data_IF_556226264311
#
_entry.id   IF_556226264311
#
_cell.length_a   1.000
_cell.length_b   1.000
_cell.length_c   1.000
_cell.angle_alpha   90.00
_cell.angle_beta   90.00
_cell.angle_gamma   90.00
#
_symmetry.space_group_name_H-M   'P 1'
#
loop_
_entity.id
_entity.type
_entity.pdbx_description
1 polymer ?
#
# COMPACT_ATOMS: atom_id res chain seq x y z
N UNK A 1 38.16 -14.57 -48.74
CA UNK A 1 37.01 -15.18 -48.22
C UNK A 1 36.85 -15.54 -46.31
N UNK A 2 38.11 -17.14 -46.24
CA UNK A 2 37.85 -17.65 -44.59
C UNK A 2 38.61 -16.47 -44.30
N UNK A 3 38.65 -15.07 -44.16
CA UNK A 3 38.99 -14.17 -42.87
C UNK A 3 38.10 -13.60 -42.62
N UNK A 4 36.85 -13.14 -43.65
CA UNK A 4 35.99 -12.45 -43.30
C UNK A 4 34.59 -13.29 -42.91
N UNK A 5 34.57 -14.29 -42.46
CA UNK A 5 33.70 -15.31 -41.99
C UNK A 5 33.49 -15.02 -41.11
N UNK A 6 34.90 -15.25 -40.26
CA UNK A 6 35.45 -15.37 -38.84
C UNK A 6 35.47 -14.35 -38.02
N UNK A 7 35.40 -12.82 -39.02
CA UNK A 7 35.41 -11.54 -38.11
C UNK A 7 33.65 -11.23 -38.09
N UNK A 8 32.81 -11.84 -38.79
CA UNK A 8 31.34 -11.72 -38.80
C UNK A 8 30.88 -12.44 -37.58
N UNK A 9 31.69 -13.95 -37.70
CA UNK A 9 31.44 -14.61 -36.27
C UNK A 9 31.72 -13.82 -34.88
N UNK A 10 32.65 -13.42 -34.41
CA UNK A 10 33.00 -12.78 -33.34
C UNK A 10 32.12 -11.37 -33.14
N UNK A 11 32.02 -10.55 -33.86
CA UNK A 11 30.29 -9.44 -33.91
C UNK A 11 29.12 -10.01 -33.78
N UNK A 12 28.88 -11.20 -34.32
CA UNK A 12 27.45 -11.79 -33.90
C UNK A 12 27.46 -12.10 -32.35
N UNK A 13 28.74 -12.59 -32.18
CA UNK A 13 28.87 -13.39 -30.70
C UNK A 13 28.84 -12.32 -29.68
N UNK A 14 29.53 -11.16 -29.63
CA UNK A 14 29.64 -9.73 -29.12
C UNK A 14 28.77 -8.79 -28.62
N UNK A 15 27.77 -8.80 -30.03
CA UNK A 15 26.28 -8.65 -30.32
C UNK A 15 24.66 -9.15 -29.39
N UNK A 16 25.53 -10.76 -29.26
CA UNK A 16 24.32 -10.89 -28.55
C UNK A 16 24.39 -11.10 -27.05
N UNK A 17 26.20 -10.80 -26.49
CA UNK A 17 26.23 -10.34 -25.29
C UNK A 17 25.57 -9.63 -24.66
N UNK A 18 25.25 -8.46 -25.22
CA UNK A 18 24.98 -6.85 -24.89
C UNK A 18 23.26 -6.80 -25.02
N UNK A 19 22.54 -7.73 -24.80
CA UNK A 19 20.95 -7.85 -24.79
C UNK A 19 20.90 -8.75 -23.86
N UNK A 20 21.09 -9.27 -23.08
CA UNK A 20 20.93 -9.66 -21.67
C UNK A 20 20.86 -8.98 -21.00
N UNK A 21 20.36 -7.81 -20.92
CA UNK A 21 19.96 -7.06 -19.54
C UNK A 21 19.39 -8.23 -18.25
N UNK A 22 20.22 -8.73 -17.51
CA UNK A 22 19.44 -9.80 -16.68
C UNK A 22 17.92 -9.15 -16.16
N UNK A 23 17.18 -9.75 -16.14
CA UNK A 23 15.47 -9.62 -15.64
C UNK A 23 15.76 -9.23 -13.95
N UNK A 24 17.06 -9.81 -13.55
CA UNK A 24 17.37 -9.73 -12.58
C UNK A 24 17.75 -8.15 -12.27
N UNK A 25 17.63 -6.86 -12.81
CA UNK A 25 18.33 -5.56 -12.59
C UNK A 25 17.34 -4.63 -12.37
N UNK A 26 15.70 -5.23 -12.61
CA UNK A 26 14.89 -3.98 -13.22
C UNK A 26 14.06 -3.51 -11.62
N UNK A 27 14.38 -1.85 -11.49
CA UNK A 27 13.36 -1.87 -10.47
C UNK A 27 11.60 -2.81 -10.04
N UNK A 28 11.86 -2.49 -8.96
CA UNK A 28 10.20 -3.27 -8.30
C UNK A 28 9.14 -1.81 -8.13
N UNK A 29 8.20 -1.86 -8.68
CA UNK A 29 6.85 -1.53 -8.43
C UNK A 29 6.22 -1.49 -7.63
N UNK A 30 5.69 -1.25 -6.23
CA UNK A 30 4.84 -2.19 -5.16
C UNK A 30 3.97 -0.79 -5.25
N UNK A 31 2.41 -1.63 -5.09
CA UNK A 31 0.93 -0.62 -5.14
C UNK A 31 0.56 -1.24 -3.74
N UNK A 32 0.36 -0.48 -3.04
CA UNK A 32 -0.64 -0.62 -1.69
C UNK A 32 -2.27 -0.07 -2.36
N UNK A 33 -3.27 -0.63 -2.12
CA UNK A 33 -4.75 -0.01 -2.65
C UNK A 33 -6.03 -0.74 -2.05
N UNK A 34 -6.36 0.14 -0.93
CA UNK A 34 -7.86 0.09 -0.42
C UNK A 34 -8.98 -0.16 -1.13
N UNK A 35 -9.50 -1.35 -1.84
CA UNK A 35 -10.44 -1.49 -3.05
C UNK A 35 -12.37 -1.50 -2.48
N UNK A 36 -12.26 -0.95 -1.20
CA UNK A 36 -13.89 -0.80 -0.74
C UNK A 36 -14.70 -1.63 -0.52
N UNK A 37 -14.51 -2.28 0.45
CA UNK A 37 -15.68 -3.96 0.16
C UNK A 37 -15.74 -4.52 -1.12
N UNK A 38 -14.71 -5.19 -1.59
CA UNK A 38 -14.37 -6.07 -2.64
C UNK A 38 -14.84 -5.35 -3.73
N UNK A 39 -14.70 -4.25 -4.07
CA UNK A 39 -15.26 -3.35 -5.31
C UNK A 39 -16.84 -3.11 -5.22
N UNK A 40 -17.42 -3.41 -3.96
CA UNK A 40 -18.81 -3.00 -3.63
C UNK A 40 -20.03 -4.03 -4.29
N UNK A 41 -19.07 -5.09 -4.69
CA UNK A 41 -19.50 -6.42 -5.71
C UNK A 41 -20.03 -6.02 -6.87
N UNK A 42 -19.50 -4.55 -7.47
CA UNK A 42 -19.55 -3.81 -8.60
C UNK A 42 -18.80 -4.01 -9.67
N UNK A 43 -18.58 -4.74 -10.82
CA UNK A 43 -18.10 -5.56 -11.65
C UNK A 43 -17.73 -4.46 -12.70
N UNK A 44 -17.99 -2.92 -12.52
CA UNK A 44 -17.82 -1.85 -13.19
C UNK A 44 -16.42 -1.18 -12.88
N UNK A 45 -17.26 -1.03 -11.12
CA UNK A 45 -15.35 -1.06 -10.59
C UNK A 45 -14.11 -1.77 -10.62
N UNK A 46 -14.43 -3.27 -10.45
CA UNK A 46 -13.44 -4.56 -10.97
C UNK A 46 -12.94 -4.21 -12.31
N UNK A 47 -13.69 -4.32 -13.25
CA UNK A 47 -12.96 -4.02 -15.14
C UNK A 47 -12.30 -2.46 -14.99
N UNK A 48 -12.56 -1.40 -14.26
CA UNK A 48 -11.26 0.13 -13.97
C UNK A 48 -10.45 -0.23 -13.48
N UNK A 49 -10.53 -1.29 -12.64
CA UNK A 49 -9.17 -1.53 -11.53
C UNK A 49 -8.65 -2.11 -11.98
N UNK A 50 -8.49 -3.15 -13.04
CA UNK A 50 -7.74 -4.39 -13.90
C UNK A 50 -7.49 -3.45 -15.05
N UNK A 51 -7.88 -2.68 -15.62
CA UNK A 51 -7.72 -1.47 -16.68
C UNK A 51 -6.33 -0.70 -16.34
N UNK A 52 -6.52 0.34 -15.15
CA UNK A 52 -5.64 0.52 -14.43
C UNK A 52 -4.68 0.02 -13.85
N UNK A 53 -4.73 -1.38 -13.35
CA UNK A 53 -3.46 -1.76 -13.08
C UNK A 53 -2.68 -2.83 -13.91
N UNK A 54 -3.33 -3.22 -15.13
CA UNK A 54 -2.67 -3.30 -16.76
C UNK A 54 -1.84 -2.20 -17.27
N UNK A 55 -2.32 -0.94 -17.16
CA UNK A 55 -1.78 0.14 -17.13
C UNK A 55 -0.40 0.65 -16.17
N UNK A 56 -0.43 0.16 -15.02
CA UNK A 56 0.25 -0.14 -13.98
C UNK A 56 1.66 -0.28 -14.44
N UNK A 57 1.33 -1.71 -14.72
CA UNK A 57 2.17 -2.55 -14.49
C UNK A 57 2.91 -2.99 -13.35
N UNK A 58 2.39 -3.19 -12.18
CA UNK A 58 3.02 -3.35 -10.96
C UNK A 58 3.15 -4.76 -10.88
N UNK A 59 4.57 -5.00 -10.14
CA UNK A 59 5.23 -5.86 -9.83
C UNK A 59 4.59 -7.10 -8.38
N UNK A 60 4.10 -6.05 -7.57
CA UNK A 60 3.53 -6.46 -6.31
C UNK A 60 2.40 -5.31 -6.19
N UNK A 61 0.99 -6.31 -5.72
CA UNK A 61 0.38 -5.34 -5.46
C UNK A 61 -0.57 -5.97 -3.31
N UNK A 62 -0.55 -5.10 -2.61
CA UNK A 62 -1.22 -4.74 -1.40
C UNK A 62 -2.30 -4.71 -2.15
N UNK A 63 -3.44 -5.27 -1.69
CA UNK A 63 -5.08 -4.86 -1.52
C UNK A 63 -5.72 -5.79 0.24
N UNK A 64 -6.58 -4.54 0.16
CA UNK A 64 -7.18 -4.45 1.38
C UNK A 64 -8.59 -4.52 1.38
N UNK A 65 -9.22 -4.74 2.61
CA UNK A 65 -10.63 -4.59 1.86
C UNK A 65 -11.44 -5.62 1.13
N UNK A 66 -10.70 -6.46 0.60
CA UNK A 66 -11.29 -7.72 0.04
C UNK A 66 -12.28 -8.63 0.69
N UNK A 67 -12.99 -8.05 1.14
CA UNK A 67 -14.46 -8.74 1.16
C UNK A 67 -15.06 -9.30 0.55
N UNK A 68 -16.14 -10.63 0.85
CA UNK A 68 -16.37 -11.57 0.16
C UNK A 68 -15.14 -12.62 -0.66
N UNK A 69 -13.81 -12.15 -1.13
CA UNK A 69 -13.35 -12.77 -1.84
C UNK A 69 -12.66 -14.14 -0.82
N UNK A 70 -12.31 -15.04 -2.13
CA UNK A 70 -11.97 -16.52 -1.42
C UNK A 70 -10.52 -16.38 -2.31
N UNK A 71 -9.65 -17.06 -1.76
CA UNK A 71 -8.28 -17.52 -2.72
C UNK A 71 -8.73 -17.48 -4.22
N UNK A 72 -9.87 -17.93 -4.24
CA UNK A 72 -9.29 -18.76 -5.74
C UNK A 72 -9.90 -17.04 -6.58
N UNK A 73 -10.69 -16.46 -5.89
CA UNK A 73 -11.37 -15.05 -6.86
C UNK A 73 -9.83 -14.01 -6.90
N UNK A 74 -9.56 -13.82 -5.66
CA UNK A 74 -8.22 -13.08 -5.82
C UNK A 74 -7.52 -13.41 -6.72
N UNK A 75 -6.59 -14.92 -6.72
CA UNK A 75 -5.86 -15.31 -7.73
C UNK A 75 -6.60 -15.03 -9.31
N UNK A 76 -7.83 -15.20 -9.63
CA UNK A 76 -8.24 -14.76 -10.94
C UNK A 76 -8.33 -13.48 -10.99
N UNK A 77 -8.21 -12.26 -9.81
CA UNK A 77 -8.25 -11.04 -10.40
C UNK A 77 -6.90 -10.66 -10.73
N UNK A 78 -5.40 -11.30 -9.77
CA UNK A 78 -4.19 -11.51 -9.98
C UNK A 78 -4.27 -11.46 -11.46
N UNK A 79 -4.61 -12.63 -12.02
CA UNK A 79 -4.34 -13.23 -12.92
C UNK A 79 -4.45 -12.38 -14.61
N UNK A 80 -5.75 -11.87 -14.39
CA UNK A 80 -6.50 -10.51 -14.64
C UNK A 80 -5.82 -9.29 -15.33
N UNK A 81 -4.53 -9.12 -14.43
CA UNK A 81 -3.24 -7.96 -14.86
C UNK A 81 -2.25 -8.18 -14.83
N UNK A 82 -1.89 -9.53 -14.99
CA UNK A 82 -0.51 -10.44 -15.12
C UNK A 82 0.19 -10.70 -13.95
N UNK A 83 -0.35 -10.87 -12.69
CA UNK A 83 0.13 -11.64 -11.82
C UNK A 83 -0.37 -13.12 -11.59
N UNK A 84 0.88 -14.07 -11.28
CA UNK A 84 0.28 -15.02 -11.51
C UNK A 84 0.63 -16.14 -9.94
N UNK A 85 0.66 -15.12 -8.94
CA UNK A 85 1.30 -15.32 -7.27
C UNK A 85 -0.36 -14.61 -6.86
N UNK A 86 -0.81 -15.42 -5.46
CA UNK A 86 -1.76 -14.47 -4.60
C UNK A 86 -1.26 -15.29 -3.44
N UNK A 87 -1.83 -14.36 -2.37
CA UNK A 87 -2.10 -15.14 -0.67
C UNK A 87 -2.96 -14.06 0.05
N UNK A 88 -4.24 -15.11 -0.03
CA UNK A 88 -5.23 -13.85 1.03
C UNK A 88 -5.18 -14.38 2.40
N UNK A 89 -5.33 -13.19 3.39
CA UNK A 89 -5.16 -13.71 4.88
C UNK A 89 -6.09 -14.59 5.23
N UNK A 90 -7.09 -14.24 4.66
CA UNK A 90 -8.81 -14.85 5.23
C UNK A 90 -9.85 -14.77 4.07
N UNK A 91 -10.79 -15.71 4.63
CA UNK A 91 -11.99 -15.24 3.92
C UNK A 91 -13.13 -14.86 4.14
N UNK A 92 -13.06 -13.76 5.40
CA UNK A 92 -14.73 -13.42 5.84
C UNK A 92 -13.89 -11.88 6.76
N UNK A 93 -14.60 -11.24 6.81
CA UNK A 93 -14.55 -9.75 7.29
C UNK A 93 -13.77 -8.81 5.88
N UNK A 94 -12.95 -8.23 6.40
CA UNK A 94 -12.10 -6.86 5.94
C UNK A 94 -10.63 -7.79 5.43
N UNK A 95 -10.50 -9.06 4.59
CA UNK A 95 -9.15 -9.42 4.49
C UNK A 95 -8.23 -8.21 4.11
N UNK A 96 -7.27 -8.36 4.14
CA UNK A 96 -6.15 -8.11 3.57
C UNK A 96 -5.71 -9.23 2.70
N UNK A 97 -5.19 -9.06 1.07
CA UNK A 97 -4.36 -9.86 -0.09
C UNK A 97 -3.22 -9.02 -0.01
N UNK A 98 -2.79 -9.98 -0.56
CA UNK A 98 -1.22 -9.51 -1.86
C UNK A 98 -0.74 -10.49 -3.16
N UNK A 99 -0.46 -9.90 -3.90
CA UNK A 99 0.07 -10.32 -5.37
C UNK A 99 0.76 -10.32 -6.15
N UNK A 100 1.33 -10.92 -6.89
CA UNK A 100 2.64 -10.71 -7.40
C UNK A 100 3.10 -11.54 -8.32
N UNK A 101 4.01 -11.01 -9.52
CA UNK A 101 4.78 -11.09 -10.68
C UNK A 101 5.43 -12.57 -10.45
N UNK A 102 6.37 -12.24 -9.21
CA UNK A 102 7.25 -12.88 -8.80
C UNK A 102 6.72 -14.43 -7.61
N UNK A 103 7.05 -15.33 -7.21
CA UNK A 103 6.72 -16.36 -6.07
C UNK A 103 6.75 -15.65 -4.85
N UNK A 104 5.42 -15.97 -4.51
CA UNK A 104 5.32 -15.59 -2.72
C UNK A 104 5.53 -16.99 -1.68
N UNK A 105 6.15 -16.41 -0.85
CA UNK A 105 6.30 -17.34 0.45
C UNK A 105 5.76 -17.08 1.23
N UNK A 106 4.49 -17.65 1.94
CA UNK A 106 3.75 -17.25 2.90
C UNK A 106 4.80 -17.25 4.46
N UNK A 107 4.87 -16.47 4.80
CA UNK A 107 5.59 -16.56 6.32
C UNK A 107 4.53 -16.83 7.42
N UNK A 108 3.51 -15.20 7.66
CA UNK A 108 2.68 -15.62 8.71
C UNK A 108 1.61 -15.04 8.40
N UNK A 109 -0.01 -15.65 8.72
CA UNK A 109 -1.47 -15.24 8.70
C UNK A 109 -1.84 -15.01 10.13
N UNK A 110 -2.34 -13.80 10.31
CA UNK A 110 -2.60 -13.57 12.12
C UNK A 110 -3.40 -12.72 11.74
N UNK A 111 -4.46 -13.37 12.53
CA UNK A 111 -5.87 -12.60 12.62
C UNK A 111 -5.68 -12.29 14.11
N UNK A 112 -5.57 -13.24 15.42
CA UNK A 112 -5.92 -12.78 16.92
C UNK A 112 -5.00 -11.51 16.80
N UNK A 113 -5.54 -10.82 18.15
CA UNK A 113 -4.76 -9.77 18.07
C UNK A 113 -4.53 -8.04 16.99
N UNK A 114 -5.17 -8.41 16.18
CA UNK A 114 -5.66 -7.45 15.28
C UNK A 114 -7.08 -7.21 14.72
N UNK A 115 -7.78 -6.00 13.97
CA UNK A 115 -8.90 -5.63 13.96
C UNK A 115 -9.35 -6.81 12.74
N UNK A 116 -8.25 -6.35 11.85
CA UNK A 116 -8.60 -6.86 9.83
C UNK A 116 -7.45 -7.85 10.02
N UNK A 117 -6.34 -7.79 10.61
CA UNK A 117 -5.16 -9.33 10.62
C UNK A 117 -3.98 -8.35 9.91
N UNK A 118 -2.95 -9.56 9.72
CA UNK A 118 -1.68 -8.86 9.62
C UNK A 118 -0.92 -10.12 8.88
N UNK A 119 -0.66 -9.92 7.31
CA UNK A 119 -0.17 -10.95 6.46
C UNK A 119 1.48 -10.50 6.09
N UNK A 120 2.24 -11.39 6.71
CA UNK A 120 3.44 -11.53 6.45
C UNK A 120 3.82 -12.39 5.30
N UNK A 121 4.28 -12.03 3.99
CA UNK A 121 5.19 -12.93 2.85
C UNK A 121 6.47 -12.21 2.67
N UNK A 122 6.91 -13.39 2.10
CA UNK A 122 8.54 -12.90 1.64
C UNK A 122 8.26 -12.92 0.40
N UNK A 123 8.64 -11.62 -0.80
CA UNK A 123 9.03 -12.12 -2.42
C UNK A 123 10.25 -11.70 -2.66
N UNK A 124 11.21 -12.52 -3.33
CA UNK A 124 12.40 -12.32 -3.82
C UNK A 124 12.88 -12.33 -2.19
N UNK A 125 13.88 -11.25 -1.71
CA UNK A 125 14.70 -10.77 -0.52
C UNK A 125 13.97 -9.43 0.54
N UNK A 126 12.65 -9.53 0.05
CA UNK A 126 12.40 -8.35 0.93
C UNK A 126 10.86 -8.78 1.53
N UNK A 127 10.61 -8.68 3.20
CA UNK A 127 10.08 -9.54 3.80
C UNK A 127 8.49 -7.98 3.51
N UNK A 128 7.69 -8.90 3.56
CA UNK A 128 6.05 -7.86 2.91
C UNK A 128 5.48 -8.04 4.11
N UNK A 129 4.63 -7.00 5.28
CA UNK A 129 4.08 -7.08 5.95
C UNK A 129 3.10 -6.08 5.12
N UNK A 130 2.01 -6.52 5.30
CA UNK A 130 0.27 -6.30 4.67
C UNK A 130 -0.79 -6.31 5.98
N UNK A 131 -1.14 -4.88 5.89
CA UNK A 131 -2.01 -5.15 7.07
C UNK A 131 -3.12 -4.12 6.91
N UNK A 132 -4.21 -4.19 7.63
CA UNK A 132 -5.39 -2.63 7.63
C UNK A 132 -5.81 -2.90 8.76
N UNK A 133 -5.12 -1.50 9.51
CA UNK A 133 -5.05 -1.57 10.74
C UNK A 133 -6.93 -0.98 11.30
N UNK A 134 -7.51 -1.07 12.50
CA UNK A 134 -8.66 -0.72 13.11
C UNK A 134 -9.03 0.86 12.44
N UNK A 135 -10.44 0.75 12.06
CA UNK A 135 -10.71 2.22 11.49
C UNK A 135 -11.23 2.90 12.75
N UNK A 136 -11.44 2.12 13.72
CA UNK A 136 -12.38 3.25 15.18
C UNK A 136 -11.41 3.63 16.18
N UNK A 137 -10.70 2.97 16.39
CA UNK A 137 -9.42 3.31 18.03
C UNK A 137 -8.15 3.55 17.44
N UNK A 138 -7.60 4.90 17.81
CA UNK A 138 -6.53 5.23 17.75
C UNK A 138 -5.51 4.01 18.89
N UNK A 139 -5.76 4.17 20.02
CA UNK A 139 -5.49 3.22 20.45
C UNK A 139 -5.04 1.98 20.76
N UNK A 140 -6.30 1.26 19.80
CA UNK A 140 -5.95 -0.29 18.98
C UNK A 140 -5.10 0.03 18.09
N UNK A 141 -5.36 1.55 17.20
CA UNK A 141 -4.12 0.93 16.41
C UNK A 141 -2.80 1.20 16.85
N UNK A 142 -2.08 1.86 17.46
CA UNK A 142 -1.54 1.63 18.35
C UNK A 142 -0.86 0.17 18.79
N UNK A 143 -1.88 0.01 19.39
CA UNK A 143 -1.76 -1.65 20.02
C UNK A 143 -1.60 -2.69 18.91
N UNK A 144 -1.87 -2.48 17.65
CA UNK A 144 -1.48 -3.30 16.75
C UNK A 144 -0.18 -3.21 16.04
N UNK A 145 0.25 -1.68 15.70
CA UNK A 145 1.46 -0.96 15.61
C UNK A 145 2.69 -1.79 16.30
N UNK A 146 2.30 -1.67 17.86
CA UNK A 146 3.56 -2.07 18.60
C UNK A 146 3.21 -3.72 18.47
N UNK A 147 2.93 -4.69 18.19
CA UNK A 147 2.77 -5.87 18.15
C UNK A 147 3.49 -6.12 16.17
N UNK A 148 3.30 -5.40 16.05
CA UNK A 148 3.88 -5.25 14.39
C UNK A 148 5.46 -4.83 14.48
N UNK A 149 5.80 -4.34 15.42
CA UNK A 149 7.31 -3.51 15.60
C UNK A 149 7.88 -4.76 15.89
N UNK A 150 7.46 -5.17 16.75
CA UNK A 150 7.62 -6.33 18.18
C UNK A 150 7.70 -7.79 17.40
N UNK A 151 6.92 -8.06 16.53
CA UNK A 151 7.28 -9.05 15.49
C UNK A 151 8.55 -9.33 14.66
N UNK A 152 8.44 -7.75 13.91
CA UNK A 152 9.41 -7.60 12.98
C UNK A 152 11.29 -7.19 14.20
N UNK A 153 11.05 -6.69 15.37
CA UNK A 153 12.29 -7.33 15.88
C UNK A 153 12.47 -8.29 16.32
N UNK A 154 12.06 -9.18 16.55
CA UNK A 154 12.22 -10.61 17.46
C UNK A 154 12.05 -11.30 15.91
N UNK A 155 12.19 -11.55 14.75
CA UNK A 155 12.67 -12.06 13.62
C UNK A 155 13.47 -11.20 13.07
N UNK A 156 14.24 -10.38 13.36
CA UNK A 156 15.20 -9.59 12.81
C UNK A 156 15.02 -9.09 11.65
N UNK A 157 13.84 -8.78 10.70
CA UNK A 157 13.17 -8.35 9.52
C UNK A 157 13.91 -7.29 9.09
N UNK A 158 14.68 -7.28 8.46
CA UNK A 158 15.77 -6.03 7.90
C UNK A 158 15.68 -5.53 6.70
N UNK A 159 14.97 -6.13 5.82
CA UNK A 159 14.28 -5.53 4.35
C UNK A 159 12.64 -5.59 4.30
N UNK A 160 12.72 -5.11 5.60
CA UNK A 160 10.84 -5.09 5.54
C UNK A 160 10.21 -3.66 5.24
N UNK A 161 9.32 -4.21 4.28
CA UNK A 161 8.07 -2.91 4.14
C UNK A 161 6.71 -3.44 4.91
N UNK A 162 5.87 -1.99 5.25
CA UNK A 162 4.69 -2.52 5.78
C UNK A 162 4.07 -1.47 5.02
N UNK A 163 2.55 -2.09 4.24
CA UNK A 163 1.90 -1.58 3.59
C UNK A 163 0.01 -1.65 3.89
N UNK A 164 -0.61 -0.38 3.34
CA UNK A 164 -1.84 -0.99 3.66
C UNK A 164 -3.04 0.50 4.05
N UNK A 165 -4.12 0.08 4.51
CA UNK A 165 -4.46 1.26 5.24
C UNK A 165 -4.59 1.33 7.12
N UNK A 166 -3.57 2.12 7.72
CA UNK A 166 -3.24 2.43 8.35
C UNK A 166 -3.97 3.00 9.32
N UNK A 167 -5.36 3.69 8.65
CA UNK A 167 -6.55 4.75 9.17
C UNK A 167 -5.69 5.75 10.06
N UNK A 168 -4.20 5.59 10.16
CA UNK A 168 -3.79 6.78 11.54
C UNK A 168 -2.87 7.76 10.45
N UNK A 169 -2.56 8.97 11.34
CA UNK A 169 -2.05 10.00 10.88
C UNK A 169 -0.26 10.08 10.97
N UNK A 170 0.32 10.49 10.04
CA UNK A 170 1.81 10.53 10.24
C UNK A 170 2.16 12.16 10.57
N UNK A 171 3.09 12.04 11.51
CA UNK A 171 3.76 13.95 11.77
C UNK A 171 4.19 14.25 11.21
N UNK A 172 4.53 13.76 9.43
CA UNK A 172 4.76 14.38 8.58
C UNK A 172 3.34 15.17 7.71
N UNK A 173 2.54 15.00 8.36
CA UNK A 173 1.33 15.90 7.88
C UNK A 173 0.76 16.38 9.06
N UNK A 174 1.11 16.22 9.93
CA UNK A 174 0.82 17.18 11.46
C UNK A 174 0.73 19.20 11.34
N UNK A 175 1.28 19.47 10.05
CA UNK A 175 1.13 20.81 10.13
C UNK A 175 0.01 21.13 9.12
N UNK A 176 -0.07 20.56 7.79
CA UNK A 176 -1.31 20.23 7.10
C UNK A 176 -2.59 19.92 7.54
N UNK A 177 -2.37 19.03 8.83
CA UNK A 177 -3.62 18.60 9.26
C UNK A 177 -4.24 19.39 10.37
N UNK A 178 -3.27 20.09 10.96
CA UNK A 178 -3.67 21.06 12.23
C UNK A 178 -4.73 22.72 11.12
N UNK A 179 -4.75 22.93 10.26
CA UNK A 179 -5.21 23.49 9.17
C UNK A 179 -6.42 23.16 8.65
N UNK A 180 -6.94 21.72 9.08
CA UNK A 180 -8.44 21.00 8.41
C UNK A 180 -9.06 20.69 9.43
N UNK A 181 -9.87 21.85 10.00
CA UNK A 181 -10.89 22.11 11.14
C UNK A 181 -11.71 21.58 10.47
N UNK A 182 -12.49 21.21 9.35
CA UNK A 182 -13.76 20.73 8.94
C UNK A 182 -13.31 18.70 9.11
N UNK A 183 -12.13 18.31 8.78
CA UNK A 183 -11.80 16.91 9.04
C UNK A 183 -12.02 16.75 10.85
N UNK A 184 -11.18 17.73 11.39
CA UNK A 184 -11.01 17.68 12.98
C UNK A 184 -12.58 17.63 13.66
N UNK A 185 -13.10 18.60 13.06
CA UNK A 185 -14.59 18.70 13.87
C UNK A 185 -15.73 16.90 13.51
N UNK A 186 -15.64 17.28 12.16
CA UNK A 186 -16.21 15.69 11.84
C UNK A 186 -15.43 14.51 12.42
N UNK A 187 -14.35 14.45 12.35
CA UNK A 187 -13.87 13.01 14.00
C UNK A 187 -14.21 13.51 15.10
N UNK A 188 -13.81 14.92 15.84
CA UNK A 188 -14.68 15.14 16.92
C UNK A 188 -15.90 14.59 17.30
N UNK A 189 -16.75 15.16 16.71
CA UNK A 189 -18.77 14.48 16.35
C UNK A 189 -18.56 13.21 16.34
N UNK A 190 -18.08 12.12 15.35
CA UNK A 190 -18.15 10.73 15.17
C UNK A 190 -17.55 9.74 17.07
N UNK A 191 -16.30 11.00 17.52
CA UNK A 191 -15.86 10.15 18.39
C UNK A 191 -16.82 10.58 20.12
N UNK A 192 -17.44 11.66 19.54
CA UNK A 192 -18.40 12.31 20.78
C UNK A 192 -19.67 10.90 20.37
N UNK A 193 -20.08 10.57 19.24
CA UNK A 193 -21.42 9.92 19.06
C UNK A 193 -21.36 8.44 19.11
N UNK A 194 -19.43 8.10 19.41
CA UNK A 194 -19.53 6.74 19.41
C UNK A 194 -18.71 6.71 20.87
N UNK A 195 -18.66 6.97 21.97
CA UNK A 195 -17.45 6.59 23.17
C UNK A 195 -17.07 5.97 23.43
N UNK A 196 -17.36 4.46 22.93
CA UNK A 196 -16.55 3.27 22.68
C UNK A 196 -15.61 3.26 21.71
N UNK A 197 -15.45 4.07 20.80
CA UNK A 197 -13.87 3.99 20.00
C UNK A 197 -13.54 5.26 20.37
N UNK A 198 -12.76 6.02 19.50
CA UNK A 198 -12.19 7.40 19.36
C UNK A 198 -10.51 7.63 18.03
N UNK A 199 -11.25 8.16 17.38
CA UNK A 199 -10.03 8.07 16.44
C UNK A 199 -9.04 9.68 16.68
N UNK A 200 -9.43 10.58 17.73
CA UNK A 200 -9.02 11.42 18.24
C UNK A 200 -8.69 11.59 19.54
N UNK A 201 -7.28 12.11 19.64
CA UNK A 201 -6.79 12.12 21.13
C UNK A 201 -6.72 13.59 21.76
N UNK A 202 -8.04 13.16 22.58
CA UNK A 202 -8.61 14.30 22.44
C UNK A 202 -9.48 15.03 21.79
N UNK A 203 -8.80 16.89 21.91
CA UNK A 203 -9.48 17.30 20.42
C UNK A 203 -8.03 17.50 19.58
N UNK A 204 -7.58 16.84 19.26
CA UNK A 204 -6.18 16.75 18.66
C UNK A 204 -6.13 15.29 17.37
N UNK A 205 -5.71 15.42 16.53
CA UNK A 205 -5.06 14.21 15.54
C UNK A 205 -4.19 13.05 16.26
N UNK A 206 -4.50 11.84 16.45
CA UNK A 206 -3.43 11.26 17.24
C UNK A 206 -2.10 10.82 15.84
N UNK A 207 -0.96 10.93 16.64
CA UNK A 207 0.15 10.59 15.37
C UNK A 207 1.13 9.38 15.98
N UNK A 208 0.48 8.81 16.93
CA UNK A 208 1.54 7.75 17.69
C UNK A 208 1.85 6.77 17.16
N UNK A 209 0.65 6.07 16.40
CA UNK A 209 0.75 4.86 15.50
C UNK A 209 2.03 5.59 14.04
N UNK A 210 1.71 6.22 13.51
CA UNK A 210 3.02 6.21 12.61
C UNK A 210 4.25 6.56 13.10
N UNK A 211 4.28 7.28 14.57
CA UNK A 211 5.52 7.40 15.05
C UNK A 211 6.62 6.32 15.64
N UNK A 212 5.07 4.96 15.94
CA UNK A 212 5.85 3.55 16.75
C UNK A 212 6.41 3.33 15.33
N UNK A 213 5.85 3.54 14.37
CA UNK A 213 7.04 2.89 13.21
C UNK A 213 8.10 3.82 12.87
N UNK A 214 7.95 4.79 12.88
CA UNK A 214 9.36 5.75 12.57
C UNK A 214 10.34 5.51 13.38
N UNK A 215 9.82 5.22 14.69
CA UNK A 215 10.91 5.14 15.50
C UNK A 215 11.46 4.22 15.78
N UNK A 216 10.88 2.68 14.70
CA UNK A 216 11.49 1.79 14.68
C UNK A 216 12.08 1.58 13.36
N UNK A 217 12.82 2.35 13.20
CA UNK A 217 13.61 2.95 11.75
C UNK A 217 12.72 2.74 10.37
N UNK A 218 10.93 2.85 9.99
CA UNK A 218 10.82 2.80 9.49
C UNK A 218 10.61 3.98 8.50
N UNK A 219 10.61 4.43 7.32
CA UNK A 219 11.00 5.83 6.30
C UNK A 219 9.16 5.76 5.97
N UNK A 220 8.62 7.10 6.18
CA UNK A 220 7.52 7.23 5.41
C UNK A 220 7.93 8.76 4.36
N UNK A 221 8.64 7.25 3.52
CA UNK A 221 9.04 8.26 2.25
C UNK A 221 8.03 8.72 1.56
N UNK A 222 6.50 8.79 1.38
CA UNK A 222 5.71 9.66 0.91
C UNK A 222 5.52 11.20 1.38
N UNK A 223 5.33 10.84 2.55
CA UNK A 223 5.25 12.07 3.53
C UNK A 223 6.61 13.03 3.21
N UNK A 224 7.65 12.47 3.37
CA UNK A 224 9.30 13.12 3.43
C UNK A 224 9.44 13.92 1.96
N UNK A 225 8.83 12.79 1.21
CA UNK A 225 9.09 13.63 -0.87
C UNK A 225 8.30 14.20 -1.59
N UNK A 226 6.57 13.93 -1.24
CA UNK A 226 5.29 13.92 -2.08
C UNK A 226 4.99 15.64 -1.46
N UNK A 227 5.54 16.36 -2.74
CA UNK A 227 4.64 17.89 -2.04
C UNK A 227 4.20 18.61 -3.55
N UNK A 228 2.82 19.69 -2.84
CA UNK A 228 2.53 19.97 -1.69
C UNK A 228 1.80 18.59 -1.01
N UNK A 229 1.69 19.14 0.34
CA UNK A 229 0.84 17.79 0.84
C UNK A 229 -0.58 17.19 0.55
N UNK A 230 -1.35 18.24 -0.26
CA UNK A 230 -2.72 17.80 -1.07
C UNK A 230 -2.70 16.81 -1.79
N UNK A 231 -1.26 16.28 -2.84
CA UNK A 231 -0.95 15.18 -3.15
C UNK A 231 -0.52 13.98 -2.70
N UNK A 232 -0.63 13.84 -1.27
CA UNK A 232 -0.48 12.58 -1.06
C UNK A 232 -2.12 12.30 -0.03
N UNK A 233 -2.78 13.16 -0.40
CA UNK A 233 -4.06 12.79 -0.15
C UNK A 233 -4.62 11.28 -0.65
N UNK A 234 -4.89 10.40 0.26
CA UNK A 234 -5.94 9.07 0.01
C UNK A 234 -7.04 8.41 -0.25
N UNK A 235 -7.41 8.99 1.05
CA UNK A 235 -8.94 9.19 1.18
C UNK A 235 -9.66 10.44 1.58
N UNK A 236 -10.49 10.83 1.43
CA UNK A 236 -11.75 10.15 0.31
C UNK A 236 -11.58 10.13 -1.07
N UNK A 237 -12.10 9.52 -2.33
CA UNK A 237 -12.02 9.77 -3.52
C UNK A 237 -13.45 10.27 -3.93
N UNK A 238 -13.99 10.78 -4.84
CA UNK A 238 -15.24 11.50 -5.03
C UNK A 238 -15.93 10.55 -5.70
N UNK A 239 -15.73 8.55 -5.29
CA UNK A 239 -16.65 7.65 -5.68
C UNK A 239 -17.58 7.92 -4.44
N UNK A 240 -17.06 8.40 -3.34
CA UNK A 240 -18.37 8.77 -2.01
C UNK A 240 -19.25 10.06 -2.08
N UNK A 241 -19.31 10.62 -3.25
CA UNK A 241 -20.16 11.67 -3.60
C UNK A 241 -21.73 10.93 -3.42
N UNK A 242 -22.49 11.33 -2.58
CA UNK A 242 -23.88 11.08 -2.59
C UNK A 242 -24.18 10.22 -0.98
N UNK A 243 -22.82 9.85 -0.35
CA UNK A 243 -22.76 9.00 0.48
C UNK A 243 -22.43 10.49 1.81
N UNK A 244 -24.14 11.17 2.45
CA UNK A 244 -23.75 12.18 2.97
C UNK A 244 -22.79 13.23 3.24
N UNK A 245 -21.70 13.28 2.19
CA UNK A 245 -20.63 14.30 1.94
C UNK A 245 -21.28 15.22 0.67
N UNK A 246 -21.32 16.67 0.67
CA UNK A 246 -21.41 16.77 -0.34
C UNK A 246 -20.30 17.23 -1.02
N UNK A 247 -20.33 17.49 -2.65
CA UNK A 247 -18.97 17.51 -3.22
C UNK A 247 -18.11 18.67 -3.01
N UNK A 248 -18.15 19.87 -2.52
CA UNK A 248 -17.46 20.53 -1.60
C UNK A 248 -17.01 20.55 -0.41
N UNK A 249 -17.39 19.33 0.00
CA UNK A 249 -16.76 18.99 1.42
C UNK A 249 -15.41 18.22 1.26
N UNK A 250 -15.15 17.13 0.15
CA UNK A 250 -14.04 16.70 0.16
C UNK A 250 -12.79 16.46 0.41
N UNK A 251 -12.57 17.89 -0.38
CA UNK A 251 -11.09 18.51 -0.29
C UNK A 251 -10.87 18.88 1.34
N UNK A 252 -12.00 19.21 2.23
CA UNK A 252 -11.78 19.74 3.29
C UNK A 252 -11.25 18.75 4.34
N UNK A 253 -12.28 17.82 3.90
CA UNK A 253 -11.83 16.45 5.10
C UNK A 253 -11.10 15.31 4.26
N UNK A 254 -10.00 15.53 3.39
CA UNK A 254 -9.36 14.61 2.71
C UNK A 254 -8.43 14.33 3.77
N UNK A 255 -7.69 12.92 4.04
CA UNK A 255 -6.72 12.99 4.49
C UNK A 255 -5.82 11.80 3.78
N UNK A 256 -4.68 11.18 4.38
CA UNK A 256 -3.64 9.98 3.84
C UNK A 256 -4.14 9.06 5.06
N UNK A 257 -4.69 7.95 4.72
CA UNK A 257 -4.72 7.00 5.32
C UNK A 257 -3.95 5.49 5.09
N UNK A 258 -3.38 5.97 3.47
CA UNK A 258 -2.85 4.54 3.23
C UNK A 258 -1.16 5.02 3.16
N UNK A 259 -0.32 3.83 3.45
CA UNK A 259 0.99 3.84 3.48
C UNK A 259 1.62 2.60 3.12
N UNK A 260 3.03 3.21 2.26
CA UNK A 260 3.99 2.12 1.94
C UNK A 260 5.28 2.82 2.76
N UNK A 261 5.67 2.36 4.29
CA UNK A 261 7.00 2.26 5.01
C UNK A 261 7.94 1.61 4.82
N UNK A 262 8.68 1.89 4.32
CA UNK A 262 10.15 1.22 3.85
C UNK A 262 10.87 0.76 5.62
N UNK A 263 11.99 -0.14 5.56
CA UNK A 263 12.96 -0.19 6.68
C UNK A 263 14.23 0.52 6.30
N UNK A 264 15.15 0.85 7.15
CA UNK A 264 16.21 1.55 6.42
C UNK A 264 17.24 1.32 5.48
N UNK A 265 17.33 0.29 5.67
CA UNK A 265 17.50 -0.55 4.14
C UNK A 265 16.95 -0.63 2.83
N UNK A 266 15.47 -0.89 2.44
CA UNK A 266 15.32 -0.18 1.61
C UNK A 266 14.33 1.39 1.56
N UNK A 267 14.60 1.81 2.18
CA UNK A 267 14.28 3.36 2.11
C UNK A 267 15.57 4.21 1.11
N UNK A 268 16.95 4.06 1.10
CA UNK A 268 17.53 4.54 0.41
C UNK A 268 17.48 4.19 -1.31
N UNK A 269 16.73 2.73 -1.60
CA UNK A 269 16.73 2.31 -2.77
C UNK A 269 15.28 2.69 -3.56
N UNK A 270 14.78 3.75 -2.95
CA UNK A 270 13.53 4.16 -3.22
C UNK A 270 13.85 5.23 -4.71
N UNK A 271 13.52 5.14 -6.02
CA UNK A 271 13.78 5.75 -7.10
C UNK A 271 12.24 6.88 -7.20
N UNK A 272 10.83 6.29 -7.21
CA UNK A 272 9.71 7.29 -7.09
C UNK A 272 8.75 6.79 -5.83
N UNK A 273 7.73 7.62 -5.67
CA UNK A 273 6.70 7.66 -5.06
C UNK A 273 5.52 8.17 -5.45
N UNK A 274 4.06 7.97 -5.43
CA UNK A 274 3.33 8.56 -5.72
C UNK A 274 2.24 8.35 -5.15
N UNK A 275 1.37 9.21 -4.65
CA UNK A 275 -0.20 9.05 -4.66
C UNK A 275 -0.92 9.54 -5.64
N UNK A 276 -1.67 8.40 -5.90
CA UNK A 276 -2.43 7.97 -7.67
C UNK A 276 -3.84 8.70 -7.27
N UNK A 277 -3.67 10.14 -6.82
CA UNK A 277 -5.22 10.80 -6.97
C UNK A 277 -5.21 12.10 -7.94
N UNK A 278 -5.26 10.85 -9.38
CA UNK A 278 -5.85 11.97 -10.33
C UNK A 278 -7.73 11.20 -11.25
N UNK A 279 -7.81 11.87 -11.49
CA UNK A 279 -9.56 11.77 -11.93
C UNK A 279 -9.73 10.17 -12.37
N UNK A 280 -8.76 9.46 -13.12
CA UNK A 280 -8.44 8.15 -14.08
C UNK A 280 -9.28 7.36 -12.48
N UNK A 281 -8.86 7.12 -11.01
CA UNK A 281 -9.58 6.53 -10.31
C UNK A 281 -10.41 6.86 -9.97
N UNK A 282 -11.34 7.72 -10.28
CA UNK A 282 -12.55 8.07 -9.89
C UNK A 282 -13.57 6.69 -10.19
N UNK A 283 -14.50 6.37 -9.34
CA UNK A 283 -15.21 5.33 -9.41
C UNK A 283 -14.88 4.11 -9.45
N UNK A 284 -13.36 3.60 -8.53
CA UNK A 284 -13.01 2.37 -8.41
C UNK A 284 -13.47 2.10 -6.72
N UNK A 285 -12.71 3.16 -5.86
CA UNK A 285 -12.69 2.82 -4.54
C UNK A 285 -13.00 4.02 -4.10
N UNK A 286 -12.89 4.44 -2.87
CA UNK A 286 -12.97 5.62 -2.15
C UNK A 286 -12.28 5.64 -1.49
N UNK A 287 -10.68 4.89 -1.68
CA UNK A 287 -9.18 5.40 -1.83
C UNK A 287 -8.40 5.33 -2.97
N UNK A 288 -7.68 6.11 -3.30
CA UNK A 288 -6.65 6.48 -4.26
C UNK A 288 -4.96 5.48 -3.45
N UNK A 289 -5.28 4.50 -4.33
CA UNK A 289 -3.56 3.94 -4.39
C UNK A 289 -2.49 4.74 -4.38
N UNK A 290 -1.94 3.80 -3.38
CA UNK A 290 -0.10 4.55 -3.11
C UNK A 290 1.26 3.60 -3.77
N UNK A 291 1.89 4.06 -4.58
CA UNK A 291 3.15 3.26 -4.78
C UNK A 291 4.42 3.64 -4.33
N UNK A 292 5.25 2.84 -4.44
CA UNK A 292 6.45 2.80 -4.63
C UNK A 292 7.51 2.25 -5.68
N UNK A 293 8.64 2.73 -6.40
CA UNK A 293 8.95 2.19 -7.28
C UNK A 293 10.77 2.18 -6.46
N UNK A 294 11.37 1.16 -6.11
CA UNK A 294 12.25 0.55 -5.59
C UNK A 294 13.71 0.12 -6.30
N UNK A 295 14.71 0.23 -6.48
CA UNK A 295 16.08 -0.28 -6.97
C UNK A 295 16.21 -1.98 -6.63
N UNK A 296 17.28 -2.04 -6.77
CA UNK A 296 17.34 -3.78 -5.93
C UNK A 296 18.23 -3.36 -4.78
N UNK A 297 18.34 -4.38 -4.48
CA UNK A 297 19.20 -4.74 -2.59
C UNK A 297 20.26 -5.62 -3.38
N UNK A 298 21.37 -4.71 -3.24
CA UNK A 298 22.86 -5.18 -3.58
C UNK A 298 23.21 -7.07 -2.80
N UNK A 299 23.26 -7.74 -2.96
CA UNK A 299 23.15 -8.80 -2.45
C UNK A 299 24.96 -8.79 -2.02
#
# INVERSE_FOLDING_TARGET
MKNLIKFYGVIALLLLCLTVKSQADQPLKIISYNIWNGFEHTKARADKFVHWMERQQPDIVALEELVDFKQADLQQLAESYGHHYSVLLKEKGYPVGITSRYPITLIKAQVDGFWHGMLHVKIKDIDIIVTHLSPFSWKYRLKEAQQIVDYIKSNSLNNCMILGDLNAYSPLDAIWLEHKAPLRNNLSNWDQAHPEYGNMRGQRFDYSVLSTFIAAGFDDCIGRTVFPENKRVSFPTATLYGWNWGDSRLAEVSERLDYILLSERLSPLVQQVEVHNGPDLEGISDHYPVSVVIGQLEM
#
